data_IF_607018544075
#
_entry.id   IF_607018544075
#
_cell.length_a   1.000
_cell.length_b   1.000
_cell.length_c   1.000
_cell.angle_alpha   90.00
_cell.angle_beta   90.00
_cell.angle_gamma   90.00
#
_symmetry.space_group_name_H-M   'P 1'
#
loop_
_entity.id
_entity.type
_entity.pdbx_description
1 polymer ?
#
# COMPACT_ATOMS: atom_id res chain seq x y z
N UNK A 1 3.17 -9.33 12.92
CA UNK A 1 4.36 -9.38 13.25
C UNK A 1 5.74 -9.23 12.64
N UNK A 2 5.45 -8.98 11.17
CA UNK A 2 6.41 -8.44 9.96
C UNK A 2 6.18 -7.54 10.57
N UNK A 3 5.86 -6.26 10.90
CA UNK A 3 6.05 -4.82 10.19
C UNK A 3 6.96 -4.37 11.28
N UNK A 4 7.56 -4.96 12.57
CA UNK A 4 8.33 -5.09 13.12
C UNK A 4 9.57 -5.19 12.77
N UNK A 5 9.87 -6.53 11.95
CA UNK A 5 11.23 -7.20 11.57
C UNK A 5 11.35 -5.85 10.40
N UNK A 6 10.66 -5.94 9.77
CA UNK A 6 10.97 -4.86 8.36
C UNK A 6 11.84 -3.30 9.59
N UNK A 7 10.81 -2.63 10.35
CA UNK A 7 11.50 -1.35 10.71
C UNK A 7 12.56 -1.72 11.84
N UNK A 8 12.72 -3.09 12.04
CA UNK A 8 14.15 -3.20 13.32
C UNK A 8 15.19 -3.67 11.76
N UNK A 9 15.30 -4.00 10.89
CA UNK A 9 16.11 -4.52 9.40
C UNK A 9 16.62 -2.70 9.20
N UNK A 10 15.21 -1.79 9.26
CA UNK A 10 15.82 -0.61 8.32
C UNK A 10 16.63 0.12 9.23
N UNK A 11 15.73 0.26 10.54
CA UNK A 11 17.07 0.85 11.73
C UNK A 11 18.21 0.50 12.02
N UNK A 12 18.47 -0.94 11.89
CA UNK A 12 20.09 -1.26 11.91
C UNK A 12 20.59 -1.18 10.73
N UNK A 13 19.94 -1.27 9.48
CA UNK A 13 20.97 -0.49 8.42
C UNK A 13 20.97 0.87 8.31
N UNK A 14 20.10 1.72 8.54
CA UNK A 14 20.46 3.04 8.90
C UNK A 14 21.07 3.44 9.83
N UNK A 15 21.57 2.84 10.76
CA UNK A 15 22.70 2.85 12.05
C UNK A 15 23.66 2.30 11.62
N UNK A 16 23.78 1.15 10.88
CA UNK A 16 24.98 0.77 10.24
C UNK A 16 25.90 1.77 8.99
N UNK A 17 24.76 2.42 8.03
CA UNK A 17 24.93 3.68 6.91
C UNK A 17 25.38 5.02 7.59
N UNK A 18 24.25 4.76 8.80
CA UNK A 18 24.46 6.28 9.73
C UNK A 18 26.18 6.02 10.18
N UNK A 19 26.85 5.27 10.81
CA UNK A 19 27.98 5.17 11.43
C UNK A 19 29.43 5.40 10.55
N UNK A 20 28.71 4.83 8.89
CA UNK A 20 29.45 4.48 7.80
C UNK A 20 29.72 6.46 7.43
N UNK A 21 28.80 7.34 7.31
CA UNK A 21 28.52 8.78 7.19
C UNK A 21 29.92 9.22 7.89
N UNK A 22 29.39 8.53 9.48
CA UNK A 22 30.40 9.27 10.24
C UNK A 22 31.76 9.10 9.96
N UNK A 23 32.35 7.70 9.51
CA UNK A 23 33.69 7.56 8.74
C UNK A 23 33.85 8.09 7.52
N UNK A 24 33.36 9.27 6.94
CA UNK A 24 33.08 10.09 6.13
C UNK A 24 33.07 9.06 4.45
N UNK A 25 32.72 8.05 4.51
CA UNK A 25 32.65 6.99 3.71
C UNK A 25 31.56 7.74 2.46
N UNK A 26 31.89 7.88 0.89
CA UNK A 26 30.82 8.74 0.31
C UNK A 26 29.79 7.66 0.04
N UNK A 27 30.03 6.53 -0.41
CA UNK A 27 29.54 5.28 -0.81
C UNK A 27 27.98 4.91 0.43
N UNK A 28 28.18 5.10 1.95
CA UNK A 28 27.47 5.18 2.62
C UNK A 28 26.57 6.04 2.53
N UNK A 29 26.93 7.50 2.25
CA UNK A 29 26.04 8.52 1.78
C UNK A 29 24.97 8.43 0.99
N UNK A 30 25.55 8.07 -0.58
CA UNK A 30 24.37 7.74 -1.81
C UNK A 30 23.94 6.82 -0.79
N UNK A 31 23.87 5.44 -0.38
CA UNK A 31 23.19 4.31 0.10
C UNK A 31 21.74 4.68 1.29
N UNK A 32 22.47 5.83 1.66
CA UNK A 32 21.63 5.95 2.97
C UNK A 32 20.20 6.65 1.99
N UNK A 33 20.63 7.50 1.34
CA UNK A 33 19.49 8.50 0.17
C UNK A 33 19.09 7.39 -0.36
N UNK A 34 19.21 6.66 -1.18
CA UNK A 34 19.01 5.49 -2.02
C UNK A 34 17.72 4.53 -1.35
N UNK A 35 18.46 4.05 -0.16
CA UNK A 35 17.71 3.26 0.92
C UNK A 35 16.07 4.57 1.59
N UNK A 36 16.31 5.98 1.82
CA UNK A 36 15.95 6.42 1.99
C UNK A 36 14.40 6.92 0.83
N UNK A 37 14.77 6.81 -0.02
CA UNK A 37 13.55 6.73 -1.81
C UNK A 37 13.01 6.17 -1.83
N UNK A 38 13.81 4.35 -1.69
CA UNK A 38 12.63 3.56 -2.15
C UNK A 38 11.98 3.50 -0.96
N UNK A 39 11.91 3.04 0.36
CA UNK A 39 11.14 3.16 1.66
C UNK A 39 10.00 4.03 1.33
N UNK A 40 10.02 5.67 1.00
CA UNK A 40 9.16 6.57 0.93
C UNK A 40 8.64 5.79 -0.88
N UNK A 41 9.32 5.66 -1.68
CA UNK A 41 8.31 5.21 -3.00
C UNK A 41 7.24 4.02 -3.04
N UNK A 42 7.36 3.16 -2.00
CA UNK A 42 6.41 2.08 -1.32
C UNK A 42 5.83 2.61 -0.78
N UNK A 43 5.58 3.65 -0.39
CA UNK A 43 4.59 4.01 0.78
C UNK A 43 3.92 5.23 0.13
N UNK A 44 3.66 5.27 -0.83
CA UNK A 44 3.10 6.32 -1.97
C UNK A 44 1.73 6.31 -1.34
N UNK A 45 0.80 5.89 -0.98
CA UNK A 45 -0.37 5.51 -0.68
C UNK A 45 -0.31 6.01 0.40
N UNK A 46 0.40 6.50 1.27
CA UNK A 46 -0.14 6.43 2.85
C UNK A 46 0.61 8.48 2.80
N UNK A 47 0.54 9.08 1.89
CA UNK A 47 1.05 10.36 1.48
C UNK A 47 -0.32 11.73 1.99
N UNK A 48 -0.33 11.77 3.23
CA UNK A 48 -1.06 12.69 3.84
C UNK A 48 -0.23 14.17 3.40
N UNK A 49 -1.29 15.53 3.47
CA UNK A 49 -0.09 16.58 3.37
C UNK A 49 1.17 17.41 4.41
N UNK A 50 0.62 16.71 5.46
CA UNK A 50 1.78 16.78 6.44
C UNK A 50 2.87 15.80 6.37
N UNK A 51 2.86 14.60 5.70
CA UNK A 51 3.95 13.57 5.69
C UNK A 51 4.97 13.93 4.26
N UNK A 52 4.36 15.07 3.22
CA UNK A 52 4.88 15.34 1.91
C UNK A 52 5.94 16.60 2.19
N UNK A 53 5.60 17.45 3.54
CA UNK A 53 6.62 18.38 4.21
C UNK A 53 7.67 17.69 4.53
N UNK A 54 8.11 16.86 5.37
CA UNK A 54 8.38 16.29 6.36
C UNK A 54 9.66 15.46 5.68
N UNK A 55 8.78 14.31 3.99
CA UNK A 55 9.34 13.75 3.16
C UNK A 55 10.80 14.86 2.50
N UNK A 56 10.02 16.13 2.44
CA UNK A 56 11.00 17.07 1.09
C UNK A 56 11.98 17.55 1.99
N UNK A 57 11.68 17.91 3.52
CA UNK A 57 12.37 18.72 4.50
C UNK A 57 14.17 17.41 4.07
N UNK A 58 13.68 16.04 4.39
CA UNK A 58 14.80 15.18 5.01
C UNK A 58 15.60 14.65 3.28
N UNK A 59 14.61 15.12 2.25
CA UNK A 59 15.52 15.00 1.18
C UNK A 59 16.81 16.05 1.13
N UNK A 60 16.42 16.92 1.18
CA UNK A 60 16.96 18.55 1.34
C UNK A 60 18.29 18.08 2.28
N UNK A 61 18.24 17.14 3.74
CA UNK A 61 19.41 17.04 4.37
C UNK A 61 19.94 15.56 4.20
N UNK A 62 19.46 14.89 3.42
CA UNK A 62 20.26 13.47 2.75
C UNK A 62 21.15 14.34 1.71
N UNK A 63 20.68 14.93 0.68
CA UNK A 63 21.29 15.60 -0.46
C UNK A 63 22.53 16.43 0.20
N UNK A 64 22.26 17.78 1.23
CA UNK A 64 23.38 18.26 1.68
C UNK A 64 24.47 17.16 2.19
N UNK A 65 23.87 16.00 2.93
CA UNK A 65 24.81 15.44 3.72
C UNK A 65 25.46 14.65 2.33
N UNK A 66 25.23 13.91 1.52
CA UNK A 66 26.22 13.51 0.22
C UNK A 66 26.89 14.97 -0.52
N UNK A 67 26.18 15.57 -1.08
CA UNK A 67 27.24 17.24 -1.49
C UNK A 67 28.26 17.37 -0.10
N UNK A 68 28.06 17.17 0.70
CA UNK A 68 28.72 17.76 2.01
C UNK A 68 29.98 17.02 1.68
N UNK A 69 29.88 15.39 2.10
CA UNK A 69 30.71 13.94 1.98
C UNK A 69 31.43 14.14 0.35
N UNK A 70 30.83 14.22 -0.42
CA UNK A 70 31.65 14.18 -1.79
C UNK A 70 32.77 15.68 -1.46
N UNK A 71 32.32 16.98 -1.31
CA UNK A 71 32.87 18.29 -1.33
C UNK A 71 34.56 18.03 -0.28
N UNK A 72 34.32 17.52 1.18
CA UNK A 72 35.03 17.25 1.86
C UNK A 72 36.47 16.80 1.42
N UNK A 73 36.18 15.76 0.37
CA UNK A 73 36.76 14.49 -0.38
C UNK A 73 37.48 15.38 -1.11
N UNK A 74 36.81 16.65 -1.86
CA UNK A 74 37.59 17.11 -3.34
C UNK A 74 38.50 18.17 -2.78
N UNK A 75 38.07 18.50 -1.12
CA UNK A 75 38.62 19.86 -1.01
C UNK A 75 39.47 19.90 -0.02
N UNK A 76 40.54 19.07 -0.15
CA UNK A 76 41.87 18.91 0.10
C UNK A 76 42.86 19.88 -0.39
N UNK A 77 42.02 20.12 -1.93
CA UNK A 77 43.34 21.00 -2.69
C UNK A 77 42.66 22.11 -3.41
N UNK A 78 41.26 22.65 -3.48
CA UNK A 78 40.79 24.02 -3.66
C UNK A 78 39.81 25.42 -3.05
N UNK A 79 40.43 26.32 -2.20
CA UNK A 79 39.52 26.77 -1.46
C UNK A 79 39.18 27.88 -1.78
N UNK A 80 38.44 28.10 -2.89
CA UNK A 80 37.90 29.41 -3.52
C UNK A 80 36.67 29.38 -4.81
N UNK A 81 36.34 28.42 -4.79
CA UNK A 81 35.51 28.23 -6.33
C UNK A 81 33.99 27.85 -5.62
N UNK A 82 33.87 28.11 -4.16
CA UNK A 82 33.04 27.09 -3.42
C UNK A 82 31.25 26.97 -2.68
N UNK A 83 31.11 27.93 -3.30
CA UNK A 83 29.69 28.39 -2.59
C UNK A 83 28.57 28.10 -4.14
N UNK A 84 29.19 28.77 -5.27
CA UNK A 84 27.75 28.93 -6.41
C UNK A 84 27.79 27.19 -6.51
N UNK A 85 29.05 26.05 -6.63
CA UNK A 85 28.78 25.11 -6.97
C UNK A 85 28.32 23.97 -6.08
N UNK A 86 28.35 24.20 -4.62
CA UNK A 86 27.45 23.56 -3.80
C UNK A 86 26.16 23.48 -3.96
N UNK A 87 25.92 24.94 -4.29
CA UNK A 87 24.60 24.83 -3.97
C UNK A 87 23.91 24.20 -5.08
N UNK A 88 24.01 25.18 -6.97
CA UNK A 88 23.95 23.96 -7.69
C UNK A 88 23.61 22.62 -7.67
N UNK A 89 24.79 21.61 -7.31
CA UNK A 89 24.77 20.66 -7.28
C UNK A 89 23.72 20.07 -6.23
N UNK A 90 23.73 20.47 -4.84
CA UNK A 90 22.54 19.77 -4.07
C UNK A 90 21.32 20.29 -4.98
N UNK A 91 20.85 21.01 -5.44
CA UNK A 91 19.68 21.58 -6.07
C UNK A 91 19.12 20.24 -7.43
N UNK A 92 20.39 19.91 -8.08
CA UNK A 92 19.76 18.77 -8.92
C UNK A 92 20.22 17.67 -8.32
N UNK A 93 20.73 17.46 -7.21
CA UNK A 93 20.85 16.08 -6.71
C UNK A 93 19.14 15.91 -5.81
N UNK A 94 18.64 17.24 -5.43
CA UNK A 94 17.03 17.18 -4.74
C UNK A 94 16.22 17.18 -6.13
N UNK A 95 16.38 17.62 -7.65
CA UNK A 95 15.64 17.43 -8.30
C UNK A 95 15.39 15.82 -8.95
N UNK A 96 16.58 15.45 -9.06
CA UNK A 96 16.54 13.87 -9.63
C UNK A 96 16.00 13.07 -8.20
N UNK A 97 16.12 13.37 -7.27
CA UNK A 97 15.66 12.27 -6.23
C UNK A 97 14.09 12.31 -6.11
N UNK A 98 13.28 13.75 -6.55
CA UNK A 98 12.13 14.12 -6.36
C UNK A 98 11.54 13.40 -7.57
N UNK A 99 12.21 13.56 -8.80
CA UNK A 99 12.19 12.76 -10.03
C UNK A 99 11.96 11.36 -10.11
N UNK A 100 12.83 10.85 -9.35
CA UNK A 100 13.00 9.23 -8.99
C UNK A 100 11.61 8.81 -8.52
N UNK A 101 11.57 9.80 -7.32
CA UNK A 101 10.12 9.21 -6.40
C UNK A 101 9.00 9.18 -6.76
N UNK A 102 8.80 10.50 -7.47
CA UNK A 102 7.18 10.61 -8.54
C UNK A 102 7.38 9.49 -9.84
N UNK A 103 8.43 9.20 -10.68
CA UNK A 103 8.51 8.03 -11.48
C UNK A 103 8.66 6.55 -11.21
N UNK A 104 9.19 6.29 -9.71
CA UNK A 104 8.42 4.98 -9.18
C UNK A 104 7.60 4.93 -8.35
N UNK A 105 6.65 5.95 -8.39
CA UNK A 105 5.22 6.05 -8.72
C UNK A 105 4.60 5.64 -9.08
N UNK A 106 4.67 6.47 -9.87
CA UNK A 106 3.56 6.51 -11.66
C UNK A 106 4.05 5.16 -12.31
N UNK A 107 4.87 4.58 -11.83
CA UNK A 107 5.49 2.94 -12.08
C UNK A 107 4.77 1.49 -11.47
N UNK A 108 4.74 2.08 -9.90
CA UNK A 108 4.03 1.11 -9.00
C UNK A 108 2.34 0.96 -8.93
N UNK A 109 2.01 2.19 -9.54
CA UNK A 109 0.68 2.88 -10.00
C UNK A 109 0.11 1.80 -11.11
N UNK A 110 0.69 2.04 -11.97
CA UNK A 110 0.35 1.41 -13.41
C UNK A 110 0.39 -0.21 -13.44
N UNK A 111 1.15 -0.45 -12.23
CA UNK A 111 1.33 -2.07 -11.74
C UNK A 111 0.39 -2.47 -10.91
N UNK A 112 0.04 -1.55 -10.50
CA UNK A 112 -1.75 -1.58 -9.12
C UNK A 112 -2.91 -1.86 -10.35
N UNK A 113 -2.88 -0.51 -11.54
CA UNK A 113 -4.00 -0.81 -11.78
C UNK A 113 -4.11 -1.77 -13.40
N UNK A 114 -3.16 -2.66 -13.56
CA UNK A 114 -2.88 -3.82 -13.91
C UNK A 114 -2.83 -4.94 -13.36
N UNK A 115 -2.92 -4.91 -11.98
CA UNK A 115 -3.08 -6.14 -11.01
C UNK A 115 -5.06 -6.06 -10.98
N UNK A 116 -5.03 -4.82 -10.82
CA UNK A 116 -6.87 -4.78 -10.34
C UNK A 116 -7.63 -5.13 -12.14
N UNK A 117 -7.51 -4.61 -13.28
CA UNK A 117 -7.44 -4.74 -14.68
C UNK A 117 -7.27 -6.70 -14.71
N UNK A 118 -6.47 -7.18 -14.41
CA UNK A 118 -6.54 -8.69 -14.40
C UNK A 118 -7.57 -9.08 -13.04
N UNK A 119 -7.72 -9.11 -12.08
CA UNK A 119 -8.84 -9.35 -11.09
C UNK A 119 -9.94 -9.32 -11.46
N UNK A 120 -10.24 -8.06 -11.82
CA UNK A 120 -11.77 -7.67 -12.84
C UNK A 120 -11.72 -8.41 -13.28
N UNK A 121 -11.31 -8.76 -14.63
CA UNK A 121 -11.43 -9.66 -15.93
C UNK A 121 -11.92 -11.26 -15.61
N UNK A 122 -10.68 -11.43 -14.90
CA UNK A 122 -10.72 -13.16 -14.20
C UNK A 122 -12.08 -13.11 -13.88
N UNK A 123 -12.48 -12.34 -12.66
CA UNK A 123 -13.77 -12.70 -11.89
C UNK A 123 -14.79 -12.35 -12.60
N UNK A 124 -15.24 -11.54 -13.71
CA UNK A 124 -16.10 -11.41 -14.17
C UNK A 124 -16.14 -12.55 -15.02
N UNK A 125 -15.39 -13.19 -15.68
CA UNK A 125 -15.29 -14.82 -16.61
C UNK A 125 -15.85 -15.69 -15.79
N UNK A 126 -15.31 -15.65 -14.02
CA UNK A 126 -16.22 -16.61 -13.20
C UNK A 126 -17.31 -16.23 -12.69
N UNK A 127 -17.91 -14.85 -12.53
CA UNK A 127 -18.96 -14.67 -12.30
C UNK A 127 -20.01 -15.18 -13.51
N UNK A 128 -19.57 -14.54 -14.65
CA UNK A 128 -20.37 -14.74 -16.12
C UNK A 128 -20.74 -16.74 -16.33
N UNK A 129 -19.94 -17.17 -15.57
CA UNK A 129 -20.30 -18.79 -15.57
C UNK A 129 -21.11 -19.17 -14.19
N UNK A 130 -21.48 -18.21 -13.58
CA UNK A 130 -22.64 -18.58 -12.26
C UNK A 130 -24.00 -18.03 -12.65
N UNK A 131 -24.72 -19.60 -12.68
CA UNK A 131 -26.10 -19.69 -12.81
C UNK A 131 -27.07 -18.62 -11.91
N UNK A 132 -26.86 -17.42 -12.03
CA UNK A 132 -27.62 -16.46 -11.00
C UNK A 132 -28.79 -16.30 -11.39
N UNK A 133 -29.94 -16.12 -10.18
CA UNK A 133 -29.38 -16.02 -9.19
C UNK A 133 -29.46 -17.94 -8.44
N UNK A 134 -28.51 -17.97 -7.52
CA UNK A 134 -28.39 -19.31 -6.95
C UNK A 134 -28.92 -19.45 -5.31
N UNK A 135 -29.98 -20.06 -5.35
CA UNK A 135 -30.17 -20.41 -3.75
C UNK A 135 -29.34 -21.57 -3.02
N UNK A 136 -28.38 -20.66 -1.60
CA UNK A 136 -27.41 -21.23 -1.11
C UNK A 136 -28.68 -22.03 -0.10
N UNK A 137 -29.27 -21.78 0.57
CA UNK A 137 -30.02 -22.38 1.60
C UNK A 137 -31.68 -21.93 1.49
N UNK A 138 -32.42 -22.19 2.71
CA UNK A 138 -33.99 -22.24 2.81
C UNK A 138 -34.21 -20.34 2.74
N UNK A 139 -33.45 -20.03 3.22
CA UNK A 139 -33.88 -18.48 4.19
C UNK A 139 -32.73 -17.27 2.57
N UNK A 140 -31.92 -17.76 1.98
CA UNK A 140 -30.64 -16.96 1.52
C UNK A 140 -30.88 -17.45 -0.16
N UNK A 141 -30.54 -16.64 -0.93
CA UNK A 141 -30.23 -16.71 -1.87
C UNK A 141 -29.24 -15.80 -2.41
N UNK A 142 -28.33 -15.86 -3.48
CA UNK A 142 -27.11 -15.06 -4.04
C UNK A 142 -28.28 -14.35 -5.13
N UNK A 143 -28.27 -13.23 -5.47
CA UNK A 143 -28.98 -12.45 -6.10
C UNK A 143 -27.69 -12.15 -7.14
N UNK A 144 -26.85 -11.73 -6.82
CA UNK A 144 -25.75 -11.05 -7.94
C UNK A 144 -24.02 -10.95 -6.85
N UNK A 145 -23.30 -10.71 -7.76
CA UNK A 145 -21.86 -11.07 -7.77
C UNK A 145 -21.15 -9.82 -8.91
N UNK A 146 -21.00 -8.62 -8.03
CA UNK A 146 -20.22 -7.39 -8.46
C UNK A 146 -18.78 -7.10 -7.99
N UNK A 147 -18.07 -6.39 -9.05
CA UNK A 147 -16.74 -5.81 -8.06
C UNK A 147 -17.16 -4.00 -8.88
N UNK A 148 -17.18 -3.52 -7.49
CA UNK A 148 -17.28 -2.04 -7.72
C UNK A 148 -16.42 -1.27 -6.82
N UNK A 149 -15.50 -0.23 -7.71
CA UNK A 149 -14.22 0.39 -6.47
C UNK A 149 -13.60 -0.52 -5.27
N UNK A 150 -13.23 -1.35 -5.87
CA UNK A 150 -12.09 -2.13 -5.26
C UNK A 150 -12.70 -3.14 -4.10
N UNK A 151 -13.98 -3.16 -4.47
CA UNK A 151 -15.23 -3.88 -3.57
C UNK A 151 -15.50 -5.16 -4.11
N UNK A 152 -15.45 -6.41 -4.02
CA UNK A 152 -16.20 -7.08 -4.57
C UNK A 152 -17.74 -7.70 -3.85
N UNK A 153 -18.79 -7.46 -3.76
CA UNK A 153 -20.05 -7.53 -3.41
C UNK A 153 -20.67 -8.95 -4.06
N UNK A 154 -21.44 -9.49 -2.89
CA UNK A 154 -22.02 -10.35 -2.64
C UNK A 154 -23.32 -10.17 -2.21
N UNK A 155 -24.53 -9.66 -3.37
CA UNK A 155 -25.78 -9.46 -2.77
C UNK A 155 -26.15 -10.80 -2.62
N UNK A 156 -27.44 -10.92 -1.88
CA UNK A 156 -28.00 -11.84 -0.80
C UNK A 156 -29.32 -11.32 -0.70
N UNK A 157 -30.65 -12.10 -1.50
CA UNK A 157 -32.17 -12.14 -0.59
C UNK A 157 -31.93 -12.82 0.44
N UNK A 158 -32.99 -12.24 1.48
CA UNK A 158 -33.57 -13.22 1.92
C UNK A 158 -34.61 -13.16 2.43
N UNK A 159 -35.46 -14.42 2.29
CA UNK A 159 -36.62 -15.16 2.15
C UNK A 159 -37.06 -16.00 3.25
N UNK A 160 -38.25 -16.22 3.42
CA UNK A 160 -39.22 -17.22 4.23
C UNK A 160 -38.49 -16.57 5.85
N UNK A 161 -38.46 -15.51 6.31
CA UNK A 161 -37.85 -15.53 7.50
C UNK A 161 -37.97 -13.86 7.66
N UNK A 162 -38.35 -13.41 8.99
CA UNK A 162 -38.57 -11.88 8.77
C UNK A 162 -36.92 -11.02 8.97
N UNK A 163 -36.61 -10.06 8.23
CA UNK A 163 -35.03 -9.81 8.25
C UNK A 163 -35.05 -9.37 9.57
N UNK A 164 -35.48 -8.93 10.54
CA UNK A 164 -35.48 -8.41 11.87
C UNK A 164 -35.02 -9.62 12.75
N UNK A 165 -35.48 -11.12 12.52
CA UNK A 165 -35.31 -12.41 12.74
C UNK A 165 -34.07 -12.76 12.38
N UNK A 166 -33.36 -12.57 11.46
CA UNK A 166 -32.03 -12.95 11.11
C UNK A 166 -30.92 -12.80 12.18
N UNK A 167 -30.25 -13.79 12.11
CA UNK A 167 -29.10 -13.96 13.27
C UNK A 167 -27.94 -13.26 12.40
N UNK A 168 -27.47 -11.99 12.38
CA UNK A 168 -26.65 -11.72 11.50
C UNK A 168 -25.59 -11.81 12.25
N UNK A 169 -25.10 -12.29 13.74
CA UNK A 169 -24.09 -12.16 14.50
C UNK A 169 -23.65 -14.13 13.82
N UNK A 170 -24.47 -15.02 13.89
CA UNK A 170 -24.07 -16.28 12.74
C UNK A 170 -23.78 -15.66 11.63
N UNK A 171 -24.33 -14.99 10.91
CA UNK A 171 -23.70 -14.65 9.20
C UNK A 171 -22.46 -14.36 9.58
N UNK A 172 -22.35 -13.22 10.64
CA UNK A 172 -20.75 -12.42 10.54
C UNK A 172 -20.04 -13.46 10.58
N UNK A 173 -19.89 -14.35 11.66
CA UNK A 173 -19.03 -15.37 11.99
C UNK A 173 -18.72 -16.23 10.54
N UNK A 174 -19.45 -16.50 10.10
CA UNK A 174 -19.61 -17.35 8.84
C UNK A 174 -18.49 -16.80 7.85
N UNK A 175 -19.03 -15.44 7.47
CA UNK A 175 -18.53 -15.10 6.18
C UNK A 175 -17.22 -14.23 6.48
N UNK A 176 -17.10 -13.99 7.60
CA UNK A 176 -15.86 -13.68 8.10
C UNK A 176 -14.56 -14.75 8.12
N UNK A 177 -15.28 -15.89 8.18
CA UNK A 177 -14.39 -17.40 8.42
C UNK A 177 -14.34 -17.42 7.06
N UNK A 178 -15.11 -17.59 6.12
CA UNK A 178 -15.42 -17.58 4.21
C UNK A 178 -14.11 -16.48 3.57
N UNK A 179 -13.97 -15.38 4.12
CA UNK A 179 -13.25 -13.88 3.78
C UNK A 179 -11.81 -14.31 4.29
N UNK A 180 -11.56 -14.66 5.71
CA UNK A 180 -10.58 -15.58 5.56
C UNK A 180 -10.05 -16.04 4.84
N UNK A 181 -10.70 -17.32 4.80
CA UNK A 181 -10.26 -18.63 4.26
C UNK A 181 -9.68 -18.21 2.44
N UNK A 182 -10.98 -17.60 2.25
CA UNK A 182 -10.93 -17.14 0.81
C UNK A 182 -10.14 -15.87 0.15
N UNK A 183 -9.41 -14.53 0.61
CA UNK A 183 -9.32 -13.69 0.68
C UNK A 183 -7.98 -13.14 1.21
N UNK A 184 -7.77 -13.43 2.48
CA UNK A 184 -6.74 -13.14 3.51
C UNK A 184 -5.29 -13.28 2.77
N UNK A 185 -5.18 -14.60 2.33
CA UNK A 185 -4.20 -14.68 1.46
C UNK A 185 -3.28 -14.31 0.13
N UNK A 186 -4.76 -13.48 -0.34
CA UNK A 186 -4.48 -12.84 -1.60
C UNK A 186 -3.52 -11.54 -1.43
N UNK A 187 -2.78 -11.02 -2.64
CA UNK A 187 -2.38 -10.04 -2.69
C UNK A 187 -3.08 -8.83 -3.09
N UNK A 188 -4.15 -9.05 -3.29
CA UNK A 188 -5.91 -8.02 -3.69
C UNK A 188 -5.85 -7.96 -2.30
N UNK A 189 -5.95 -8.25 -1.21
CA UNK A 189 -6.45 -7.57 0.27
C UNK A 189 -5.17 -6.96 0.89
N UNK A 190 -4.17 -7.98 0.80
CA UNK A 190 -3.08 -7.50 1.52
C UNK A 190 -2.19 -6.63 0.84
N UNK A 191 -2.45 -5.90 -0.62
CA UNK A 191 -1.63 -4.87 -0.80
C UNK A 191 -2.28 -4.01 -1.70
N UNK A 192 -3.49 -4.43 -2.22
CA UNK A 192 -4.53 -3.97 -3.21
C UNK A 192 -5.89 -2.95 -2.82
N UNK A 193 -5.75 -3.57 -1.52
CA UNK A 193 -6.72 -3.21 -1.21
C UNK A 193 -8.11 -3.43 -1.20
N UNK A 194 -8.04 -4.92 -1.57
CA UNK A 194 -9.86 -5.10 -1.73
C UNK A 194 -10.51 -5.24 -0.57
N UNK A 195 -12.38 -4.95 -0.31
CA UNK A 195 -13.13 -5.10 0.30
C UNK A 195 -13.74 -6.09 -0.36
N UNK A 196 -14.56 -6.80 0.34
CA UNK A 196 -15.49 -7.88 0.24
C UNK A 196 -17.06 -7.49 0.94
N UNK A 197 -17.70 -7.04 0.83
CA UNK A 197 -18.90 -7.04 0.85
C UNK A 197 -19.85 -7.84 0.68
N UNK A 198 -20.57 -8.63 1.95
CA UNK A 198 -22.12 -9.46 1.90
C UNK A 198 -23.38 -8.86 2.39
N UNK A 199 -23.92 -8.36 1.24
CA UNK A 199 -24.90 -7.83 1.33
C UNK A 199 -26.56 -8.24 1.33
N UNK A 200 -26.76 -7.86 2.41
CA UNK A 200 -28.61 -8.95 2.73
C UNK A 200 -29.61 -7.86 2.78
N UNK A 201 -30.29 -8.15 1.61
CA UNK A 201 -31.78 -7.45 1.45
C UNK A 201 -33.04 -8.34 1.62
N UNK A 202 -33.96 -7.53 1.83
CA UNK A 202 -34.86 -8.13 2.00
C UNK A 202 -36.52 -7.38 1.74
N UNK A 203 -36.90 -6.73 0.70
CA UNK A 203 -37.48 -5.30 0.48
C UNK A 203 -37.00 -4.21 0.56
N UNK A 204 -37.20 -3.26 1.42
CA UNK A 204 -36.49 -1.90 1.46
C UNK A 204 -35.47 -2.22 2.97
N UNK A 205 -35.14 -2.97 3.75
CA UNK A 205 -34.48 -3.71 4.68
C UNK A 205 -32.94 -4.51 3.58
N UNK A 206 -31.82 -3.87 4.73
CA UNK A 206 -30.59 -3.80 3.85
C UNK A 206 -29.76 -3.72 5.12
N UNK A 207 -29.06 -4.91 5.33
CA UNK A 207 -27.62 -5.36 6.10
C UNK A 207 -26.08 -5.25 5.40
N UNK A 208 -25.32 -4.60 5.25
CA UNK A 208 -24.14 -4.99 4.84
C UNK A 208 -23.04 -5.55 5.89
N UNK A 209 -22.08 -6.48 5.60
CA UNK A 209 -21.22 -6.87 6.37
C UNK A 209 -20.13 -6.36 5.31
N UNK A 210 -18.96 -5.81 6.07
CA UNK A 210 -17.80 -5.39 5.40
C UNK A 210 -16.48 -5.99 5.97
N UNK A 211 -15.71 -6.54 5.09
CA UNK A 211 -14.34 -7.31 5.25
C UNK A 211 -13.08 -6.64 4.80
N UNK A 212 -12.14 -6.41 4.92
CA UNK A 212 -11.09 -5.59 4.72
C UNK A 212 -9.74 -6.77 5.67
N UNK A 213 -8.42 -5.75 5.18
CA UNK A 213 -7.29 -6.33 5.75
C UNK A 213 -7.04 -6.66 7.12
N UNK A 214 -7.78 -6.11 7.71
CA UNK A 214 -8.02 -5.88 8.70
C UNK A 214 -8.61 -6.86 9.87
N UNK A 215 -9.58 -7.79 8.97
CA UNK A 215 -10.13 -8.96 9.71
C UNK A 215 -9.24 -10.15 9.32
N UNK A 216 -8.14 -9.97 8.73
CA UNK A 216 -7.17 -11.24 8.41
C UNK A 216 -6.48 -11.27 10.09
N UNK A 217 -6.29 -12.93 10.46
CA UNK A 217 -5.61 -12.65 10.90
C UNK A 217 -4.08 -12.31 11.54
N UNK A 218 -3.63 -11.71 11.97
CA UNK A 218 -2.18 -11.44 12.50
C UNK A 218 -0.98 -12.58 12.18
N UNK A 219 -0.57 -13.28 11.19
CA UNK A 219 0.76 -14.30 11.50
C UNK A 219 1.97 -13.11 12.46
#
# INVERSE_FOLDING_TARGET
MLANIYSIGYTLAAVALAYGIYRRSRICAVAMLLLFLFVKALNISAHNTGSTIIVTMFILMFCGGVVGTFFHHQNINSKNIVSKHMTLTTVVCVLVSLGVMFGMGALLTKSADQAWAAFEAQSQAEISKLSLPVRMDYYTVLKSVEINNKKLIYTHGVENIDFNEVDFSALDKNNRAIFIKGFCATPMVQQYGLTVDYVYNQGLSEKTLSYDKTDCPTE
#
